data_IF_208808422389
#
_entry.id   IF_208808422389
#
_cell.length_a   1.000
_cell.length_b   1.000
_cell.length_c   1.000
_cell.angle_alpha   90.00
_cell.angle_beta   90.00
_cell.angle_gamma   90.00
#
_symmetry.space_group_name_H-M   'P 1'
#
loop_
_entity.id
_entity.type
_entity.pdbx_description
1 polymer ?
#
# COMPACT_ATOMS: atom_id res chain seq x y z
N UNK A 1 -15.93 1.14 -19.74
CA UNK A 1 -14.77 1.23 -19.10
C UNK A 1 -13.05 1.15 -19.16
N UNK A 2 -12.43 1.54 -19.45
CA UNK A 2 -11.15 1.56 -20.29
C UNK A 2 -10.11 2.53 -18.84
N UNK A 3 -9.05 1.32 -19.12
CA UNK A 3 -7.56 1.52 -18.42
C UNK A 3 -6.49 2.16 -19.23
N UNK A 4 -6.04 3.30 -18.77
CA UNK A 4 -4.92 4.05 -19.31
C UNK A 4 -3.65 4.07 -18.82
N UNK A 5 -2.47 4.35 -19.26
CA UNK A 5 -1.14 4.77 -18.62
C UNK A 5 -1.19 6.13 -18.01
N UNK A 6 -1.17 6.64 -16.95
CA UNK A 6 -0.93 8.12 -16.64
C UNK A 6 -0.01 9.02 -17.64
N UNK A 7 0.10 10.20 -17.62
CA UNK A 7 1.25 10.87 -18.09
C UNK A 7 1.95 11.43 -17.38
N UNK A 8 3.00 11.18 -17.88
CA UNK A 8 4.05 11.56 -16.29
C UNK A 8 5.11 13.27 -16.78
N UNK A 9 4.73 13.86 -15.43
CA UNK A 9 4.74 14.77 -15.54
C UNK A 9 6.36 15.18 -14.34
N UNK A 10 7.10 16.01 -14.50
CA UNK A 10 8.45 16.20 -13.95
C UNK A 10 8.48 15.74 -12.71
N UNK A 11 7.31 15.70 -11.64
CA UNK A 11 7.09 14.90 -10.45
C UNK A 11 6.97 13.82 -10.44
N UNK A 12 6.44 12.95 -11.57
CA UNK A 12 6.09 11.58 -11.95
C UNK A 12 7.03 10.97 -12.24
N UNK A 13 8.16 11.86 -12.71
CA UNK A 13 9.63 11.42 -13.58
C UNK A 13 10.36 10.78 -12.23
N UNK A 14 10.47 12.09 -11.42
CA UNK A 14 11.54 11.80 -10.07
C UNK A 14 11.10 10.55 -9.34
N UNK A 15 9.68 10.45 -8.66
CA UNK A 15 8.68 9.37 -8.16
C UNK A 15 9.16 8.16 -8.78
N UNK A 16 8.94 7.92 -10.27
CA UNK A 16 9.44 6.72 -11.14
C UNK A 16 10.91 6.30 -10.43
N UNK A 17 11.85 7.00 -10.09
CA UNK A 17 13.00 7.15 -10.15
C UNK A 17 12.83 5.92 -8.63
N UNK A 18 12.40 6.58 -7.65
CA UNK A 18 12.08 6.23 -5.99
C UNK A 18 11.57 5.05 -6.56
N UNK A 19 10.39 4.76 -7.00
CA UNK A 19 9.81 3.71 -7.49
C UNK A 19 10.74 2.49 -8.18
N UNK A 20 11.24 2.08 -8.40
CA UNK A 20 12.85 1.49 -9.32
C UNK A 20 13.71 1.58 -8.53
N UNK A 21 14.16 2.29 -7.63
CA UNK A 21 14.60 1.68 -6.35
C UNK A 21 14.40 -0.02 -6.18
N UNK A 22 15.93 -0.73 -5.79
CA UNK A 22 16.13 -1.65 -5.62
C UNK A 22 15.29 -1.97 -4.22
N UNK A 23 15.62 -1.16 -3.51
CA UNK A 23 15.42 -0.88 -1.71
C UNK A 23 13.67 -1.44 -1.33
N UNK A 24 12.87 -0.50 -2.88
CA UNK A 24 11.67 -0.57 -2.45
C UNK A 24 11.15 -1.79 -3.00
N UNK A 25 11.83 -2.48 -4.00
CA UNK A 25 11.05 -3.82 -4.30
C UNK A 25 11.72 -4.79 -2.88
N UNK A 26 13.09 -4.38 -2.60
CA UNK A 26 12.64 -5.32 -1.41
C UNK A 26 12.65 -5.22 0.08
N UNK A 27 12.19 -4.14 0.14
CA UNK A 27 11.55 -3.75 1.39
C UNK A 27 9.78 -4.35 0.93
N UNK A 28 9.50 -4.08 0.00
CA UNK A 28 8.02 -4.57 -0.22
C UNK A 28 8.00 -6.25 -0.29
N UNK A 29 8.67 -7.21 -0.74
CA UNK A 29 8.83 -8.47 -1.05
C UNK A 29 8.43 -9.09 0.70
N UNK A 30 9.82 -8.64 1.59
CA UNK A 30 10.04 -8.74 2.57
C UNK A 30 8.62 -8.47 3.54
N UNK A 31 7.82 -7.12 3.53
CA UNK A 31 6.56 -7.34 4.17
C UNK A 31 5.74 -7.89 3.79
N UNK A 32 5.63 -8.90 2.48
CA UNK A 32 4.33 -9.25 1.71
C UNK A 32 4.75 -10.53 2.28
N UNK A 33 5.27 -11.32 3.37
CA UNK A 33 5.51 -12.70 3.42
C UNK A 33 5.29 -11.55 5.07
N UNK A 34 5.17 -10.65 5.82
CA UNK A 34 5.25 -10.20 6.91
C UNK A 34 4.07 -10.58 8.02
N UNK A 35 4.32 -11.11 9.11
CA UNK A 35 3.33 -10.55 10.08
C UNK A 35 2.78 -9.25 10.32
N UNK A 36 1.77 -8.96 10.82
CA UNK A 36 0.87 -8.02 11.12
C UNK A 36 2.54 -7.21 12.50
N UNK A 37 3.12 -7.66 13.29
CA UNK A 37 3.70 -7.36 14.03
C UNK A 37 5.18 -6.65 13.32
N UNK A 38 5.53 -7.49 13.05
CA UNK A 38 6.83 -7.53 11.75
C UNK A 38 6.61 -6.27 10.73
N UNK A 39 5.26 -6.29 10.51
CA UNK A 39 4.95 -4.61 9.42
C UNK A 39 4.55 -3.46 10.68
N UNK A 40 4.41 -3.24 11.61
CA UNK A 40 4.33 -2.78 12.99
C UNK A 40 5.69 -1.96 13.18
N UNK A 41 6.91 -3.02 13.47
CA UNK A 41 8.55 -2.92 13.44
C UNK A 41 8.75 -1.92 11.75
N UNK A 42 8.33 -2.22 11.28
CA UNK A 42 8.95 -1.53 9.51
C UNK A 42 8.44 -0.13 10.25
N UNK A 43 7.07 0.04 10.29
CA UNK A 43 6.35 1.37 10.12
C UNK A 43 6.86 2.44 10.89
N UNK A 44 7.03 1.72 12.92
CA UNK A 44 7.74 2.82 13.56
C UNK A 44 9.17 3.29 13.05
N UNK A 45 10.21 2.19 12.33
CA UNK A 45 11.46 2.58 12.59
C UNK A 45 11.50 3.47 11.01
N UNK A 46 10.70 3.26 10.11
CA UNK A 46 10.78 4.06 8.86
C UNK A 46 10.49 5.25 8.92
N UNK A 47 8.73 5.46 10.13
CA UNK A 47 8.45 6.74 10.91
C UNK A 47 9.73 7.55 11.47
N UNK A 48 10.67 6.76 12.79
CA UNK A 48 10.95 7.40 13.79
C UNK A 48 12.43 7.89 13.05
N UNK A 49 12.98 8.71 14.23
CA UNK A 49 14.21 9.39 13.91
C UNK A 49 15.22 8.77 14.53
N UNK A 50 15.63 7.43 14.90
CA UNK A 50 16.30 7.04 15.35
C UNK A 50 16.82 6.25 14.48
N UNK A 51 17.66 6.36 13.70
CA UNK A 51 18.37 5.31 12.87
C UNK A 51 19.52 3.92 13.63
N UNK A 52 19.64 3.96 15.03
CA UNK A 52 20.95 3.37 16.00
C UNK A 52 19.43 2.34 16.15
N UNK A 53 20.27 0.41 15.84
CA UNK A 53 19.61 -0.68 15.72
C UNK A 53 19.24 -1.00 16.89
N UNK A 54 20.16 -0.87 18.03
CA UNK A 54 20.18 -1.71 19.17
C UNK A 54 18.78 -0.99 20.12
N UNK A 55 18.74 0.27 19.75
CA UNK A 55 16.68 0.68 20.27
C UNK A 55 16.23 0.36 19.78
N UNK A 56 16.05 -0.15 18.49
CA UNK A 56 14.95 -0.60 17.69
C UNK A 56 14.72 -2.62 18.16
N UNK A 57 16.08 -3.06 18.27
CA UNK A 57 15.96 -4.54 19.39
C UNK A 57 14.96 -4.39 20.55
N UNK A 58 15.69 -3.39 21.00
CA UNK A 58 15.40 -3.19 22.73
C UNK A 58 13.57 -2.91 22.16
N UNK A 59 13.08 -2.09 22.12
CA UNK A 59 11.79 -1.34 21.54
C UNK A 59 11.03 -2.83 20.81
N UNK A 60 10.84 -3.82 20.75
CA UNK A 60 10.61 -4.96 19.95
C UNK A 60 10.97 -6.25 20.96
N UNK A 61 11.34 -6.53 21.88
CA UNK A 61 11.33 -7.74 22.55
C UNK A 61 10.46 -8.92 22.10
N UNK A 62 9.26 -8.83 21.60
CA UNK A 62 8.66 -10.15 21.15
C UNK A 62 9.30 -10.73 19.62
N UNK A 63 10.36 -9.82 18.83
CA UNK A 63 10.54 -9.98 17.88
C UNK A 63 12.26 -10.35 17.84
N UNK A 64 12.54 -9.65 18.83
CA UNK A 64 13.57 -10.17 19.09
C UNK A 64 14.23 -10.40 20.65
N UNK A 65 14.05 -10.09 21.30
CA UNK A 65 13.60 -10.79 22.61
C UNK A 65 14.91 -12.29 22.83
N UNK A 66 15.27 -12.32 24.04
CA UNK A 66 16.05 -14.02 24.63
C UNK A 66 15.04 -15.21 25.50
N UNK A 67 13.87 -14.50 25.41
CA UNK A 67 13.10 -15.45 25.72
C UNK A 67 12.15 -16.84 24.83
N UNK A 68 11.15 -17.53 25.48
CA UNK A 68 10.74 -18.41 24.20
C UNK A 68 10.10 -17.06 23.07
N UNK A 69 10.87 -17.42 22.25
CA UNK A 69 10.64 -16.08 21.19
C UNK A 69 10.47 -17.20 19.50
N UNK A 70 10.12 -16.35 19.20
CA UNK A 70 9.80 -16.57 17.65
C UNK A 70 10.63 -17.75 16.80
N UNK A 71 10.49 -18.33 16.12
CA UNK A 71 11.18 -19.47 15.41
C UNK A 71 12.14 -18.78 14.18
N UNK A 72 13.39 -19.38 14.53
CA UNK A 72 14.62 -18.89 13.76
C UNK A 72 14.33 -18.04 12.34
N UNK A 73 13.49 -18.52 11.79
CA UNK A 73 13.33 -17.85 10.29
C UNK A 73 12.64 -16.77 10.64
N UNK A 74 11.32 -16.51 11.26
CA UNK A 74 11.08 -15.34 11.79
C UNK A 74 11.64 -14.54 12.06
N UNK A 75 12.88 -14.57 13.23
CA UNK A 75 13.67 -14.10 13.58
C UNK A 75 14.68 -13.12 12.58
N UNK A 76 14.85 -14.09 11.75
CA UNK A 76 15.80 -13.78 10.48
C UNK A 76 14.96 -12.96 9.53
N UNK A 77 13.82 -13.28 8.96
CA UNK A 77 13.02 -11.74 8.44
C UNK A 77 12.78 -10.64 9.48
N UNK A 78 12.44 -10.83 10.54
CA UNK A 78 12.38 -9.67 11.21
C UNK A 78 13.98 -8.35 11.38
N UNK A 79 14.90 -9.24 11.56
CA UNK A 79 16.02 -8.72 11.02
C UNK A 79 16.66 -8.45 9.65
N UNK A 80 16.13 -8.57 8.77
CA UNK A 80 16.06 -8.18 7.58
C UNK A 80 14.97 -6.95 7.42
N UNK A 81 13.76 -6.87 7.89
CA UNK A 81 12.90 -6.14 7.62
C UNK A 81 13.37 -4.75 8.39
N UNK A 82 14.13 -4.80 9.84
CA UNK A 82 14.88 -3.73 10.45
C UNK A 82 15.53 -3.19 9.62
N UNK A 83 16.74 -4.28 8.74
CA UNK A 83 17.52 -3.56 8.41
C UNK A 83 17.43 -2.53 7.15
N UNK A 84 16.09 -3.41 6.14
CA UNK A 84 15.70 -2.35 4.91
C UNK A 84 15.03 -1.15 5.55
N UNK A 85 14.20 -1.08 6.59
CA UNK A 85 13.35 -0.40 7.18
C UNK A 85 14.70 1.00 7.52
N UNK A 86 15.75 0.29 7.76
CA UNK A 86 16.95 1.84 8.40
C UNK A 86 17.34 2.33 7.37
N UNK A 87 17.54 1.34 6.08
CA UNK A 87 18.16 1.98 5.28
C UNK A 87 17.18 3.04 4.57
N UNK A 88 15.93 2.84 4.57
CA UNK A 88 14.68 4.13 4.50
C UNK A 88 14.95 5.19 5.58
N UNK A 89 15.03 5.05 6.47
CA UNK A 89 15.01 5.96 7.87
C UNK A 89 16.09 7.12 7.59
N UNK A 90 17.38 6.56 6.97
CA UNK A 90 18.55 7.19 6.79
C UNK A 90 18.66 8.17 6.13
N UNK A 91 17.81 8.46 4.84
CA UNK A 91 16.97 9.73 4.26
C UNK A 91 16.20 10.73 4.62
N UNK A 92 16.36 11.75 4.22
CA UNK A 92 15.91 13.03 4.95
C UNK A 92 14.17 12.54 4.94
N UNK A 93 13.40 13.49 5.41
CA UNK A 93 12.30 13.20 4.87
C UNK A 93 11.62 13.14 4.33
N UNK A 94 11.96 14.25 3.26
CA UNK A 94 11.09 14.27 2.08
C UNK A 94 11.21 12.85 1.22
N UNK A 95 12.38 12.38 0.92
CA UNK A 95 13.32 10.98 0.25
C UNK A 95 12.35 10.09 0.71
N UNK A 96 12.61 9.96 2.41
CA UNK A 96 11.92 9.10 3.18
C UNK A 96 10.32 9.00 3.01
N UNK A 97 9.66 10.22 2.81
CA UNK A 97 8.49 10.10 2.76
C UNK A 97 8.02 9.52 1.32
N UNK A 98 8.40 9.58 0.32
CA UNK A 98 8.35 9.00 -1.36
C UNK A 98 8.82 7.44 -1.13
N UNK A 99 10.13 6.83 -0.26
CA UNK A 99 10.17 5.88 -0.45
C UNK A 99 8.89 4.87 0.37
N UNK A 100 8.31 5.59 1.96
CA UNK A 100 7.25 5.05 1.98
C UNK A 100 6.09 4.62 1.02
N UNK A 101 5.65 5.81 0.58
CA UNK A 101 4.65 5.57 -0.72
C UNK A 101 4.87 4.45 -1.25
N UNK A 102 6.06 4.64 -2.30
CA UNK A 102 6.53 3.40 -3.28
C UNK A 102 6.23 2.27 -2.71
N UNK A 103 6.77 1.81 -1.15
CA UNK A 103 6.69 0.55 -0.24
C UNK A 103 5.21 0.13 -0.45
N UNK A 104 4.23 0.74 -0.42
CA UNK A 104 3.16 0.19 0.03
C UNK A 104 2.53 0.36 -1.00
N UNK A 105 3.01 1.08 -1.98
CA UNK A 105 2.38 0.79 -3.83
C UNK A 105 2.86 -0.31 -4.32
N UNK A 106 4.58 -0.93 -4.26
CA UNK A 106 4.71 -2.13 -4.46
C UNK A 106 4.58 -2.91 -3.63
N UNK A 107 4.20 -3.12 -2.62
CA UNK A 107 3.83 -4.35 -1.74
C UNK A 107 2.21 -4.91 -2.05
N UNK A 108 1.48 -3.49 -2.31
CA UNK A 108 0.03 -3.71 -2.72
C UNK A 108 -0.16 -4.70 -4.23
N UNK A 109 0.92 -4.04 -5.20
CA UNK A 109 0.89 -4.81 -6.51
C UNK A 109 1.23 -6.77 -6.17
N UNK A 110 2.47 -6.33 -5.26
CA UNK A 110 2.87 -7.65 -5.06
C UNK A 110 1.91 -8.50 -4.66
N UNK A 111 1.26 -8.65 -3.05
CA UNK A 111 0.08 -8.87 -3.00
C UNK A 111 -0.74 -9.29 -3.82
N UNK A 112 -1.73 -8.62 -4.45
CA UNK A 112 -2.34 -8.66 -5.84
C UNK A 112 -1.93 -9.60 -6.99
N UNK A 113 -0.97 -9.30 -7.60
CA UNK A 113 -0.52 -10.27 -8.25
C UNK A 113 0.17 -11.66 -7.61
N UNK A 114 0.69 -12.26 -6.60
CA UNK A 114 0.33 -13.50 -5.94
C UNK A 114 -1.01 -14.15 -6.23
N UNK A 115 -2.54 -13.14 -5.68
CA UNK A 115 -3.80 -13.70 -5.71
C UNK A 115 -4.22 -13.88 -7.10
N UNK A 116 -3.37 -13.25 -8.22
CA UNK A 116 -3.54 -13.37 -10.00
C UNK A 116 -2.76 -14.63 -10.65
N UNK A 117 -1.92 -15.33 -9.62
CA UNK A 117 -1.36 -16.25 -10.01
C UNK A 117 0.23 -15.41 -10.68
N UNK A 118 0.31 -14.62 -10.51
CA UNK A 118 1.55 -13.64 -10.84
C UNK A 118 1.32 -13.17 -12.72
N UNK A 119 -0.06 -13.47 -12.65
CA UNK A 119 -0.32 -13.43 -14.59
C UNK A 119 0.22 -11.99 -15.40
N UNK A 120 1.21 -12.26 -15.88
CA UNK A 120 1.49 -10.50 -16.77
C UNK A 120 0.25 -9.63 -17.02
N UNK A 121 0.57 -8.62 -16.95
CA UNK A 121 -0.25 -7.76 -17.12
C UNK A 121 -1.64 -7.77 -16.60
N UNK A 122 -2.18 -8.27 -15.36
CA UNK A 122 -3.68 -7.93 -14.84
C UNK A 122 -3.08 -7.25 -13.57
N UNK A 123 -1.94 -6.96 -12.94
CA UNK A 123 -2.07 -6.00 -12.14
C UNK A 123 -0.83 -4.83 -12.55
N UNK A 124 -1.46 -3.94 -12.73
CA UNK A 124 -0.42 -2.34 -12.95
C UNK A 124 -0.76 -0.94 -12.06
N UNK A 125 0.28 -0.53 -12.11
CA UNK A 125 0.34 0.96 -11.41
C UNK A 125 -0.05 1.90 -12.20
N UNK A 126 -0.06 3.25 -11.32
CA UNK A 126 -0.26 4.73 -12.30
C UNK A 126 -1.08 4.51 -13.15
N UNK A 127 -2.37 3.86 -13.05
CA UNK A 127 -3.30 3.72 -14.28
C UNK A 127 -4.65 4.53 -13.82
N UNK A 128 -4.87 5.52 -14.95
CA UNK A 128 -6.46 6.16 -14.92
C UNK A 128 -7.39 5.46 -15.66
N UNK A 129 -8.55 5.59 -15.13
CA UNK A 129 -9.64 4.88 -15.36
C UNK A 129 -10.70 6.01 -16.47
N UNK A 130 -11.01 5.56 -17.48
CA UNK A 130 -12.19 6.39 -18.25
C UNK A 130 -13.09 5.72 -18.84
N UNK A 131 -14.21 6.65 -18.40
CA UNK A 131 -15.83 6.38 -18.83
C UNK A 131 -16.17 6.96 -19.78
N UNK A 132 -16.74 6.78 -20.68
CA UNK A 132 -16.99 6.98 -21.92
C UNK A 132 -16.34 8.23 -22.43
N UNK A 133 -14.84 8.05 -22.46
CA UNK A 133 -14.21 8.48 -22.80
C UNK A 133 -13.46 9.76 -22.24
N UNK A 134 -14.69 9.86 -20.99
CA UNK A 134 -13.90 11.04 -19.75
C UNK A 134 -13.50 10.46 -18.82
N UNK A 135 -12.43 11.01 -17.87
CA UNK A 135 -11.62 11.07 -16.98
C UNK A 135 -12.77 11.14 -15.37
N UNK A 136 -13.11 10.29 -14.68
CA UNK A 136 -13.90 10.84 -13.34
C UNK A 136 -12.92 10.87 -12.12
N UNK A 137 -11.41 10.40 -12.51
CA UNK A 137 -10.57 10.78 -11.55
C UNK A 137 -9.78 11.76 -11.31
N UNK A 138 -9.49 12.42 -10.15
CA UNK A 138 -8.26 13.83 -10.04
C UNK A 138 -6.75 13.06 -10.17
N UNK A 139 -6.61 11.67 -9.83
CA UNK A 139 -5.38 11.36 -9.46
C UNK A 139 -5.43 9.86 -10.54
N UNK A 140 -4.42 9.41 -10.97
CA UNK A 140 -4.39 8.07 -11.26
C UNK A 140 -4.51 7.38 -9.50
N UNK A 141 -5.07 6.02 -9.92
CA UNK A 141 -4.86 4.63 -9.05
C UNK A 141 -3.53 4.09 -9.12
N UNK A 142 -3.02 3.91 -7.69
CA UNK A 142 -1.82 3.67 -7.65
C UNK A 142 -1.45 2.31 -8.32
N UNK A 143 -2.46 1.31 -7.74
CA UNK A 143 -2.70 -0.15 -8.24
C UNK A 143 -4.18 -0.55 -8.65
N UNK A 144 -4.11 -1.17 -9.86
CA UNK A 144 -5.29 -1.72 -10.17
C UNK A 144 -5.26 -3.37 -10.90
N UNK A 145 -5.83 -3.52 -11.03
CA UNK A 145 -6.39 -5.23 -11.32
C UNK A 145 -7.53 -4.86 -12.49
N UNK A 146 -6.64 -5.23 -13.87
CA UNK A 146 -7.16 -5.25 -15.53
C UNK A 146 -7.62 -6.57 -15.66
N UNK A 147 -8.93 -7.40 -15.61
CA UNK A 147 -9.60 -8.38 -16.12
C UNK A 147 -10.61 -7.87 -16.55
N UNK A 148 -11.47 -8.58 -17.17
CA UNK A 148 -12.74 -8.75 -17.76
C UNK A 148 -13.76 -9.17 -16.91
N UNK A 149 -14.50 -8.27 -16.57
CA UNK A 149 -15.83 -8.11 -15.55
C UNK A 149 -15.74 -8.47 -14.52
N UNK A 150 -13.69 -7.84 -13.75
CA UNK A 150 -13.60 -8.00 -12.27
C UNK A 150 -12.35 -6.81 -12.38
N UNK A 151 -12.84 -5.59 -12.28
CA UNK A 151 -11.88 -4.54 -12.21
C UNK A 151 -11.48 -4.44 -11.11
N UNK A 152 -10.43 -4.03 -10.76
CA UNK A 152 -10.22 -2.93 -9.43
C UNK A 152 -9.31 -2.03 -9.48
N UNK A 153 -9.48 -1.07 -8.46
CA UNK A 153 -8.41 0.03 -8.05
C UNK A 153 -8.42 0.47 -7.00
N UNK A 154 -6.97 0.60 -6.33
CA UNK A 154 -6.44 0.83 -5.29
C UNK A 154 -5.36 1.91 -5.20
N UNK A 155 -5.39 2.44 -4.07
CA UNK A 155 -5.29 4.04 -3.57
C UNK A 155 -4.20 3.69 -2.50
N UNK A 156 -2.67 3.92 -2.44
CA UNK A 156 -2.29 3.21 -1.25
C UNK A 156 -1.46 4.17 -0.43
N UNK A 157 -1.93 4.75 0.74
CA UNK A 157 -1.27 5.14 2.36
C UNK A 157 -0.28 5.14 2.84
N UNK A 158 0.55 5.23 3.11
CA UNK A 158 1.69 5.06 4.37
C UNK A 158 0.77 5.61 5.75
N UNK A 159 -0.05 6.32 5.71
CA UNK A 159 -0.52 6.30 7.15
C UNK A 159 -2.34 6.76 7.00
N UNK A 160 -2.99 6.71 8.08
CA UNK A 160 -4.60 6.55 7.86
C UNK A 160 -4.56 8.58 7.93
N UNK A 161 -3.69 9.52 8.31
CA UNK A 161 -3.62 10.61 7.34
C UNK A 161 -4.01 11.13 6.26
N UNK A 162 -3.24 9.78 5.16
CA UNK A 162 -3.37 9.56 4.09
C UNK A 162 -5.34 9.82 3.78
N UNK A 163 -6.26 9.45 4.28
CA UNK A 163 -7.29 8.80 4.33
C UNK A 163 -7.90 10.45 4.32
N UNK A 164 -8.17 11.28 3.00
CA UNK A 164 -9.09 12.17 3.26
C UNK A 164 -10.55 12.15 2.17
N UNK A 165 -11.40 13.03 2.40
CA UNK A 165 -12.63 13.36 1.93
C UNK A 165 -12.59 13.34 0.34
N UNK A 166 -11.48 13.70 -0.32
CA UNK A 166 -10.81 14.01 -1.57
C UNK A 166 -10.61 12.48 -2.34
N UNK A 167 -10.05 11.60 -1.71
CA UNK A 167 -9.54 10.20 -1.62
C UNK A 167 -10.99 9.40 -1.59
N UNK A 168 -11.44 9.46 -0.90
CA UNK A 168 -12.96 8.59 -0.37
C UNK A 168 -13.88 8.87 -1.43
N UNK A 169 -14.14 10.18 -2.01
CA UNK A 169 -14.61 11.22 -3.22
C UNK A 169 -14.25 10.53 -4.64
N UNK A 170 -13.09 10.25 -4.99
CA UNK A 170 -12.24 9.63 -6.35
C UNK A 170 -12.80 8.38 -6.05
N UNK A 171 -12.79 7.52 -5.34
CA UNK A 171 -13.00 5.68 -5.11
C UNK A 171 -14.40 5.57 -5.47
N UNK A 172 -15.02 6.72 -5.02
CA UNK A 172 -16.80 6.16 -4.76
C UNK A 172 -17.52 6.78 -6.54
N UNK A 173 -17.19 8.15 -6.72
CA UNK A 173 -17.16 8.57 -8.19
C UNK A 173 -16.89 7.65 -9.25
N UNK A 174 -15.34 6.51 -9.02
CA UNK A 174 -15.42 5.63 -10.03
C UNK A 174 -16.60 4.63 -10.02
N UNK A 175 -16.63 3.94 -8.63
CA UNK A 175 -18.06 3.04 -8.86
C UNK A 175 -18.89 3.82 -9.32
N UNK A 176 -19.24 4.58 -8.84
CA UNK A 176 -20.89 5.17 -9.62
C UNK A 176 -20.36 4.81 -10.76
N UNK A 177 -19.53 5.60 -11.48
CA UNK A 177 -19.26 5.83 -13.19
C UNK A 177 -19.39 4.21 -13.69
N UNK A 178 -18.85 3.40 -13.01
CA UNK A 178 -18.68 1.91 -13.25
C UNK A 178 -19.94 1.19 -13.27
N UNK A 179 -21.18 1.46 -12.33
CA UNK A 179 -22.40 0.93 -12.01
C UNK A 179 -23.41 1.65 -13.46
N UNK A 180 -22.78 3.05 -13.80
CA UNK A 180 -23.43 3.45 -15.08
C UNK A 180 -23.40 2.89 -16.20
N UNK A 181 -22.40 2.24 -16.42
CA UNK A 181 -21.83 1.51 -17.73
C UNK A 181 -22.32 0.19 -17.71
N UNK A 182 -22.87 -0.28 -16.65
CA UNK A 182 -23.34 -1.72 -16.34
C UNK A 182 -21.91 -2.68 -16.05
N UNK A 183 -20.83 -2.09 -15.76
CA UNK A 183 -19.55 -2.70 -15.51
C UNK A 183 -18.86 -2.82 -13.91
N UNK A 184 -18.22 -3.73 -13.48
CA UNK A 184 -18.05 -3.79 -11.95
C UNK A 184 -17.00 -3.62 -11.50
N UNK A 185 -16.72 -2.51 -10.82
CA UNK A 185 -14.92 -2.10 -10.39
C UNK A 185 -15.37 -2.19 -8.88
N UNK A 186 -14.14 -2.95 -8.50
CA UNK A 186 -14.07 -2.61 -6.76
C UNK A 186 -12.97 -1.45 -6.89
N UNK A 187 -13.31 -0.73 -5.54
CA UNK A 187 -12.68 -0.15 -5.18
C UNK A 187 -12.11 0.18 -3.47
N UNK A 188 -10.99 0.77 -3.57
CA UNK A 188 -10.17 0.16 -2.24
C UNK A 188 -9.18 1.28 -1.52
N UNK A 189 -8.16 1.34 -0.37
CA UNK A 189 -7.50 1.74 -0.07
C UNK A 189 -6.71 0.49 0.78
N UNK A 190 -5.45 0.87 0.54
CA UNK A 190 -4.57 0.20 0.80
C UNK A 190 -3.68 1.30 2.42
N UNK A 191 -3.77 1.39 3.90
CA UNK A 191 -3.15 2.03 4.17
C UNK A 191 -1.97 1.14 5.32
N UNK A 192 -0.83 1.52 5.23
CA UNK A 192 0.20 1.03 6.34
C UNK A 192 0.35 1.45 7.48
N UNK A 193 -0.67 1.47 8.19
CA UNK A 193 -1.34 1.68 9.46
C UNK A 193 -2.62 0.60 10.25
N UNK A 194 -2.11 0.88 11.47
CA UNK A 194 -3.48 0.00 12.01
C UNK A 194 -4.79 0.24 11.90
N UNK A 195 -5.45 -0.67 11.99
CA UNK A 195 -6.78 -0.62 10.76
C UNK A 195 -8.12 -0.15 12.18
N UNK A 196 -7.48 0.13 13.47
CA UNK A 196 -7.89 1.25 14.23
C UNK A 196 -7.83 2.57 14.17
N UNK A 197 -6.44 2.50 13.33
CA UNK A 197 -6.09 4.19 13.33
C UNK A 197 -7.14 4.35 11.67
N UNK A 198 -7.02 3.42 11.01
CA UNK A 198 -8.11 3.74 10.00
C UNK A 198 -9.25 4.19 10.22
N UNK A 199 -10.01 3.32 10.67
CA UNK A 199 -11.27 3.40 11.27
C UNK A 199 -11.87 4.81 11.59
N UNK A 200 -10.74 4.90 13.07
CA UNK A 200 -11.12 6.29 13.74
C UNK A 200 -11.30 7.28 12.57
N UNK A 201 -9.97 7.81 11.74
CA UNK A 201 -9.92 8.38 10.76
C UNK A 201 -10.94 8.52 9.62
N UNK A 202 -11.48 7.36 9.55
CA UNK A 202 -12.99 7.20 8.23
C UNK A 202 -14.02 7.84 9.26
N UNK A 203 -14.29 7.39 10.63
CA UNK A 203 -15.26 7.99 11.43
C UNK A 203 -15.07 9.61 11.16
N UNK A 204 -14.35 10.29 10.91
CA UNK A 204 -13.86 12.16 10.71
C UNK A 204 -14.26 12.39 9.18
N UNK A 205 -14.49 11.28 8.57
CA UNK A 205 -14.75 11.91 6.80
C UNK A 205 -16.20 12.29 6.80
N UNK A 206 -16.79 13.11 5.86
CA UNK A 206 -18.06 13.03 5.55
C UNK A 206 -18.36 12.63 4.33
N UNK A 207 -17.22 12.22 3.81
CA UNK A 207 -17.39 11.45 2.24
C UNK A 207 -18.30 10.19 2.86
N UNK A 208 -18.84 9.66 1.21
CA UNK A 208 -19.61 8.65 1.17
C UNK A 208 -18.23 7.29 0.89
N UNK A 209 -18.53 6.57 1.77
CA UNK A 209 -17.83 5.27 1.96
C UNK A 209 -18.03 3.68 1.59
N UNK A 210 -19.53 3.53 1.31
CA UNK A 210 -20.31 2.49 1.11
C UNK A 210 -19.53 1.57 -0.05
N UNK A 211 -19.36 0.29 0.33
CA UNK A 211 -18.62 -0.52 -0.76
C UNK A 211 -16.83 -0.15 -1.44
N UNK A 212 -16.36 1.15 -0.34
CA UNK A 212 -15.07 0.92 -0.75
C UNK A 212 -13.96 -0.06 0.81
N UNK A 213 -13.53 -0.53 0.23
CA UNK A 213 -12.45 -1.41 0.84
C UNK A 213 -11.62 -0.82 1.46
N UNK A 214 -11.04 -0.65 2.92
CA UNK A 214 -10.22 -0.29 3.83
C UNK A 214 -9.67 -1.17 4.32
N UNK A 215 -7.64 -1.65 4.08
CA UNK A 215 -7.00 -2.64 4.72
C UNK A 215 -6.03 -1.62 5.25
N UNK A 216 -6.22 -2.25 6.73
CA UNK A 216 -4.89 -1.51 7.53
C UNK A 216 -3.72 -2.54 7.42
N UNK A 217 -2.88 -2.73 8.21
CA UNK A 217 -1.70 -3.93 8.75
C UNK A 217 -1.81 -4.99 9.14
N UNK A 218 -2.84 -5.37 9.70
CA UNK A 218 -3.61 -6.69 10.26
C UNK A 218 -4.54 -7.40 9.05
N UNK A 219 -5.18 -6.65 7.74
CA UNK A 219 -5.81 -7.31 6.97
C UNK A 219 -4.78 -7.31 5.69
N UNK A 220 -3.75 -6.85 5.01
CA UNK A 220 -2.67 -6.37 3.86
C UNK A 220 -3.07 -8.09 3.30
N UNK A 221 -3.26 -9.26 3.84
CA UNK A 221 -2.77 -10.56 3.42
C UNK A 221 -4.34 -11.11 2.79
N UNK A 222 -5.35 -10.50 2.89
CA UNK A 222 -6.64 -10.06 2.37
C UNK A 222 -6.55 -10.11 0.59
N UNK A 223 -5.77 -8.77 0.43
CA UNK A 223 -5.07 -8.53 -0.65
C UNK A 223 -4.72 -10.20 -1.95
N UNK A 224 -3.76 -10.81 -1.04
CA UNK A 224 -3.68 -12.40 -1.91
C UNK A 224 -4.62 -13.33 -1.62
N UNK A 225 -5.19 -13.52 -0.61
CA UNK A 225 -6.12 -14.68 -0.90
C UNK A 225 -7.50 -14.32 -0.81
N UNK A 226 -7.97 -12.98 -1.60
CA UNK A 226 -9.02 -12.85 -1.71
C UNK A 226 -9.97 -11.86 -0.69
N UNK A 227 -11.20 -11.19 -1.40
CA UNK A 227 -11.78 -9.90 -0.32
C UNK A 227 -12.92 -11.27 -0.54
N UNK A 228 -14.05 -10.80 1.00
CA UNK A 228 -15.32 -11.22 0.57
C UNK A 228 -15.93 -10.53 -0.43
#
# INVERSE_FOLDING_TARGET
MRFQDAARDGRAIVYAGIQADPLVARAATLLADASPAERVLARAVMNGESTDRDVWLAMFPTLFGTGPGPEAAVRARAEAILTVSLEVADHGEQVRSQFRGAIVEHLTEVLLARRHGNATGVVRRERRILFDGVRAEIHPYDVTVERDGRAEAWDCKWGARGIGADVLHQLNDARGHAADEDETLRVGLVVFDAERSCAVRLERQTAPRDGTVVLGIESLDRLASGLP
#
